data_IF_051574673561
#
_entry.id   IF_051574673561
#
_cell.length_a   1.000
_cell.length_b   1.000
_cell.length_c   1.000
_cell.angle_alpha   90.00
_cell.angle_beta   90.00
_cell.angle_gamma   90.00
#
_symmetry.space_group_name_H-M   'P 1'
#
loop_
_entity.id
_entity.type
_entity.pdbx_description
1 polymer ?
#
# COMPACT_ATOMS: atom_id res chain seq x y z
N UNK A 1 25.12 64.25 -17.10
CA UNK A 1 24.74 64.77 -19.10
C UNK A 1 24.74 62.82 -19.21
N UNK A 2 23.79 62.11 -20.02
CA UNK A 2 22.53 62.87 -20.19
C UNK A 2 22.09 61.34 -19.45
N UNK A 3 20.64 61.53 -18.95
CA UNK A 3 19.19 60.75 -19.01
C UNK A 3 18.45 61.31 -20.02
N UNK A 4 17.70 60.65 -20.93
CA UNK A 4 16.30 59.95 -20.39
C UNK A 4 16.07 58.54 -21.25
N UNK A 5 14.45 58.40 -21.40
CA UNK A 5 13.26 58.62 -20.83
C UNK A 5 12.66 57.00 -20.48
N UNK A 6 12.04 57.28 -19.72
CA UNK A 6 10.47 56.45 -19.25
C UNK A 6 9.86 56.26 -20.37
N UNK A 7 9.08 54.67 -21.20
CA UNK A 7 7.33 55.03 -21.68
C UNK A 7 6.85 53.81 -21.63
N UNK A 8 5.86 54.04 -20.71
CA UNK A 8 4.91 53.29 -19.79
C UNK A 8 4.13 52.42 -20.99
N UNK A 9 3.58 51.75 -20.87
CA UNK A 9 2.34 51.16 -21.61
C UNK A 9 2.00 49.40 -20.97
N UNK A 10 0.87 49.84 -20.74
CA UNK A 10 -0.16 49.12 -19.49
C UNK A 10 -1.02 48.11 -20.44
N UNK A 11 -1.13 47.20 -19.07
CA UNK A 11 -2.07 46.25 -18.83
C UNK A 11 -3.11 45.51 -20.50
N UNK A 12 -2.57 43.86 -20.13
CA UNK A 12 -3.94 43.21 -20.10
C UNK A 12 -3.54 42.15 -19.02
N UNK A 13 -4.19 42.40 -18.08
CA UNK A 13 -4.37 40.70 -17.04
C UNK A 13 -5.16 39.82 -17.94
N UNK A 14 -4.45 38.49 -18.08
CA UNK A 14 -5.57 37.44 -17.77
C UNK A 14 -5.03 36.42 -17.11
N UNK A 15 -5.89 36.34 -15.98
CA UNK A 15 -6.10 35.29 -15.11
C UNK A 15 -6.29 33.79 -15.71
N UNK A 16 -5.71 32.82 -15.80
CA UNK A 16 -6.16 31.49 -15.60
C UNK A 16 -5.17 30.47 -15.33
N UNK A 17 -5.54 29.87 -14.29
CA UNK A 17 -5.30 28.54 -13.59
C UNK A 17 -3.72 28.05 -13.06
N UNK A 18 -3.27 28.34 -11.74
CA UNK A 18 -2.84 27.50 -10.85
C UNK A 18 -2.99 26.06 -11.21
N UNK A 19 -2.28 25.28 -11.65
CA UNK A 19 -2.11 23.70 -12.24
C UNK A 19 -0.59 23.73 -11.86
N UNK A 20 0.60 23.84 -10.89
CA UNK A 20 1.28 23.55 -10.51
C UNK A 20 1.17 21.91 -10.73
N UNK A 21 1.49 21.40 -11.98
CA UNK A 21 1.88 20.01 -11.92
C UNK A 21 3.77 19.93 -11.69
N UNK A 22 3.57 19.14 -10.16
CA UNK A 22 4.88 18.93 -10.08
C UNK A 22 5.55 17.85 -10.67
N UNK A 23 6.40 18.65 -11.70
CA UNK A 23 7.07 17.95 -12.81
C UNK A 23 8.71 17.68 -11.78
N UNK A 24 8.56 16.47 -12.10
CA UNK A 24 9.98 16.22 -11.61
C UNK A 24 11.20 17.28 -11.71
N UNK A 25 12.24 17.13 -10.51
CA UNK A 25 13.13 17.91 -10.71
C UNK A 25 14.19 16.94 -12.11
N UNK A 26 14.83 17.63 -13.16
CA UNK A 26 15.64 16.67 -14.05
C UNK A 26 16.53 15.99 -13.48
N UNK A 27 16.84 15.02 -14.09
CA UNK A 27 17.90 13.57 -13.62
C UNK A 27 19.13 14.33 -14.15
N UNK A 28 20.25 14.86 -12.90
CA UNK A 28 21.38 15.16 -13.80
C UNK A 28 22.21 14.67 -14.85
N UNK A 29 21.46 13.33 -14.73
CA UNK A 29 22.21 12.18 -16.06
C UNK A 29 21.07 12.79 -17.32
N UNK A 30 22.20 13.19 -18.15
CA UNK A 30 22.28 13.32 -19.98
C UNK A 30 22.20 12.04 -20.08
N UNK A 31 21.09 10.99 -20.55
CA UNK A 31 20.61 9.81 -21.26
C UNK A 31 22.30 10.06 -22.52
N UNK A 32 23.09 8.74 -22.51
CA UNK A 32 23.90 9.06 -24.10
C UNK A 32 22.64 8.60 -24.88
N UNK A 33 22.89 9.75 -25.77
CA UNK A 33 21.78 10.07 -26.93
C UNK A 33 21.38 8.81 -27.72
N UNK A 34 19.97 8.15 -27.72
CA UNK A 34 19.24 7.54 -28.51
C UNK A 34 19.77 6.59 -29.81
N UNK A 35 21.09 7.33 -30.45
CA UNK A 35 21.75 7.31 -31.37
C UNK A 35 22.50 5.65 -32.09
N UNK A 36 22.75 5.01 -30.66
CA UNK A 36 23.70 3.99 -30.52
C UNK A 36 23.01 2.78 -30.47
N UNK A 37 21.42 2.62 -30.74
CA UNK A 37 20.63 1.34 -30.60
C UNK A 37 20.44 0.57 -31.46
N UNK A 38 20.78 -0.62 -32.19
CA UNK A 38 20.20 -0.72 -33.81
C UNK A 38 18.78 -0.77 -33.76
N UNK A 39 18.11 -0.23 -34.64
CA UNK A 39 16.49 0.05 -34.72
C UNK A 39 15.40 -1.71 -34.37
N UNK A 40 16.46 -2.86 -35.32
CA UNK A 40 16.11 -4.05 -34.65
C UNK A 40 15.87 -4.41 -33.15
N UNK A 41 17.00 -3.89 -32.84
CA UNK A 41 17.19 -4.41 -30.90
C UNK A 41 15.98 -3.84 -30.50
N UNK A 42 16.09 -2.34 -30.62
CA UNK A 42 14.91 -1.55 -30.32
C UNK A 42 13.53 -1.93 -30.60
N UNK A 43 13.38 -2.06 -31.31
CA UNK A 43 11.73 -3.19 -32.09
C UNK A 43 11.77 -4.28 -31.40
N UNK A 44 12.86 -5.07 -31.69
CA UNK A 44 12.85 -6.83 -30.40
C UNK A 44 12.59 -6.07 -28.70
N UNK A 45 13.00 -5.34 -28.38
CA UNK A 45 12.39 -5.12 -27.06
C UNK A 45 10.88 -4.30 -27.12
N UNK A 46 10.54 -3.54 -28.00
CA UNK A 46 9.87 -3.19 -27.24
C UNK A 46 8.42 -4.02 -27.72
N UNK A 47 8.60 -5.04 -28.58
CA UNK A 47 7.31 -5.97 -28.97
C UNK A 47 7.45 -6.84 -27.76
N UNK A 48 8.52 -7.17 -27.42
CA UNK A 48 8.63 -8.16 -25.78
C UNK A 48 8.04 -7.54 -24.83
N UNK A 49 7.92 -5.92 -24.56
CA UNK A 49 7.36 -5.43 -23.67
C UNK A 49 5.57 -5.65 -23.92
N UNK A 50 5.11 -5.19 -25.16
CA UNK A 50 4.08 -5.79 -25.40
C UNK A 50 3.36 -7.22 -25.61
N UNK A 51 4.52 -8.03 -25.46
CA UNK A 51 4.06 -9.49 -25.43
C UNK A 51 3.98 -9.61 -24.04
N UNK A 52 4.42 -9.30 -23.31
CA UNK A 52 4.80 -9.36 -21.41
C UNK A 52 3.44 -8.89 -21.23
N UNK A 53 3.18 -7.38 -21.68
CA UNK A 53 1.46 -6.97 -20.91
C UNK A 53 0.66 -7.96 -21.48
N UNK A 54 0.51 -8.54 -22.60
CA UNK A 54 -0.30 -9.70 -23.06
C UNK A 54 -0.53 -10.86 -22.34
N UNK A 55 0.93 -11.16 -21.69
CA UNK A 55 0.98 -12.29 -21.04
C UNK A 55 1.34 -13.51 -21.84
N UNK A 56 1.96 -13.30 -22.91
CA UNK A 56 2.45 -13.93 -23.91
C UNK A 56 4.21 -14.23 -23.37
N UNK A 57 4.55 -14.68 -22.33
CA UNK A 57 5.63 -14.76 -21.45
C UNK A 57 6.70 -16.13 -22.28
N UNK A 58 6.29 -16.51 -23.00
CA UNK A 58 7.48 -17.60 -23.99
C UNK A 58 7.37 -17.10 -25.48
N UNK A 59 6.93 -16.32 -26.06
CA UNK A 59 6.92 -15.04 -27.18
C UNK A 59 8.05 -14.04 -26.67
N UNK A 60 7.75 -13.15 -25.17
CA UNK A 60 8.83 -12.62 -25.00
C UNK A 60 10.31 -12.78 -24.82
N UNK A 61 10.32 -14.33 -24.46
CA UNK A 61 11.79 -14.80 -23.89
C UNK A 61 12.34 -14.96 -25.58
N UNK A 62 11.48 -15.66 -26.58
CA UNK A 62 12.02 -16.16 -27.92
C UNK A 62 12.25 -15.17 -28.70
N UNK A 63 11.77 -13.99 -28.30
CA UNK A 63 11.82 -12.38 -28.84
C UNK A 63 13.36 -11.72 -28.63
N UNK A 64 13.60 -11.56 -27.07
CA UNK A 64 14.47 -11.12 -26.28
C UNK A 64 16.42 -11.61 -26.86
N UNK A 65 15.60 -13.56 -26.93
CA UNK A 65 17.12 -14.43 -27.01
C UNK A 65 17.24 -14.05 -28.82
N UNK A 66 16.93 -13.77 -29.72
CA UNK A 66 16.82 -13.53 -30.76
C UNK A 66 17.38 -12.12 -31.17
N UNK A 67 16.83 -10.89 -30.64
CA UNK A 67 17.54 -9.78 -31.03
C UNK A 67 17.99 -8.87 -30.09
N UNK A 68 17.35 -9.01 -28.56
CA UNK A 68 18.25 -8.04 -27.58
C UNK A 68 19.23 -8.79 -27.16
N UNK A 69 19.25 -10.10 -26.12
CA UNK A 69 20.10 -10.54 -25.28
C UNK A 69 21.94 -11.02 -26.55
N UNK A 70 21.27 -11.13 -27.61
CA UNK A 70 22.58 -11.45 -28.52
C UNK A 70 23.47 -10.47 -28.49
N UNK A 71 22.63 -9.42 -28.32
CA UNK A 71 23.14 -7.92 -28.80
C UNK A 71 24.36 -7.07 -27.74
N UNK A 72 25.21 -7.21 -28.02
CA UNK A 72 25.53 -5.52 -26.87
C UNK A 72 25.35 -4.31 -27.19
N UNK A 73 24.04 -4.25 -26.01
CA UNK A 73 23.46 -3.10 -26.61
C UNK A 73 23.16 -2.14 -25.13
N UNK A 74 22.68 -0.81 -25.05
CA UNK A 74 22.38 -0.44 -23.71
C UNK A 74 21.25 -1.22 -23.39
N UNK A 75 20.37 -1.77 -24.05
CA UNK A 75 18.72 -1.86 -23.45
C UNK A 75 19.01 -4.46 -23.35
N UNK A 76 20.30 -4.28 -23.30
CA UNK A 76 20.78 -5.59 -22.77
C UNK A 76 20.25 -6.25 -21.68
N UNK A 77 20.84 -5.22 -21.22
CA UNK A 77 20.32 -5.41 -19.27
C UNK A 77 19.07 -5.71 -18.95
N UNK A 78 18.41 -4.48 -19.40
CA UNK A 78 17.07 -4.94 -19.41
C UNK A 78 16.11 -5.73 -20.03
N UNK A 79 16.79 -6.11 -21.30
CA UNK A 79 16.35 -7.79 -21.92
C UNK A 79 16.75 -8.58 -20.53
N UNK A 80 17.70 -8.75 -20.53
CA UNK A 80 17.61 -10.14 -19.48
C UNK A 80 17.00 -10.21 -18.09
N UNK A 81 16.45 -8.59 -17.75
CA UNK A 81 15.55 -8.71 -16.52
C UNK A 81 13.73 -8.91 -16.87
N UNK A 82 14.34 -8.46 -18.25
CA UNK A 82 12.70 -9.20 -18.86
C UNK A 82 12.14 -10.23 -19.05
N UNK A 83 13.59 -10.53 -19.65
CA UNK A 83 13.17 -12.21 -19.44
C UNK A 83 13.20 -13.04 -18.38
N UNK A 84 13.68 -12.76 -17.76
CA UNK A 84 13.75 -13.18 -16.06
C UNK A 84 12.46 -13.40 -15.14
N UNK A 85 12.09 -12.15 -15.29
CA UNK A 85 10.59 -11.58 -14.90
C UNK A 85 9.51 -12.97 -16.09
N UNK A 86 9.67 -12.80 -17.34
CA UNK A 86 8.85 -13.63 -17.97
C UNK A 86 8.83 -14.86 -17.80
N UNK A 87 10.37 -15.59 -17.12
CA UNK A 87 10.37 -16.65 -16.95
C UNK A 87 9.70 -17.01 -15.53
N UNK A 88 9.81 -15.97 -14.39
CA UNK A 88 9.19 -16.08 -13.21
C UNK A 88 7.12 -16.50 -13.42
N UNK A 89 7.26 -15.60 -14.25
CA UNK A 89 5.84 -15.62 -14.69
C UNK A 89 5.22 -17.00 -15.28
N UNK A 90 5.93 -17.46 -16.01
CA UNK A 90 5.77 -19.40 -16.37
C UNK A 90 6.21 -20.43 -15.25
N UNK A 91 6.46 -19.67 -13.98
CA UNK A 91 6.48 -20.51 -12.97
C UNK A 91 7.95 -21.02 -13.24
N UNK A 92 9.16 -20.91 -14.11
CA UNK A 92 10.24 -21.74 -14.06
C UNK A 92 11.46 -20.49 -13.26
N UNK A 93 11.60 -21.19 -12.16
CA UNK A 93 12.66 -20.93 -11.23
C UNK A 93 14.03 -20.74 -11.82
N UNK A 94 14.28 -21.57 -12.18
CA UNK A 94 15.65 -22.18 -12.40
C UNK A 94 15.73 -20.95 -13.65
N UNK A 95 15.26 -21.02 -15.01
CA UNK A 95 15.49 -20.27 -15.59
C UNK A 95 15.45 -18.71 -15.63
N UNK A 96 14.41 -18.18 -14.95
CA UNK A 96 14.53 -16.95 -14.46
C UNK A 96 15.75 -16.77 -13.30
N UNK A 97 16.20 -17.25 -12.81
CA UNK A 97 17.52 -17.20 -11.79
C UNK A 97 18.41 -17.07 -12.78
N UNK A 98 18.91 -17.94 -14.33
CA UNK A 98 19.66 -17.98 -14.85
C UNK A 98 19.69 -16.20 -15.74
N UNK A 99 18.50 -16.14 -16.31
CA UNK A 99 18.50 -14.97 -17.44
C UNK A 99 19.23 -13.55 -15.79
N UNK A 100 18.45 -13.63 -14.98
CA UNK A 100 19.32 -12.79 -13.81
C UNK A 100 20.42 -12.54 -13.84
N UNK A 101 21.17 -13.46 -13.67
CA UNK A 101 22.55 -14.20 -13.11
C UNK A 101 23.08 -13.69 -14.45
N UNK A 102 22.87 -13.95 -15.76
CA UNK A 102 23.58 -12.91 -16.85
C UNK A 102 23.58 -11.99 -17.00
N UNK A 103 22.25 -11.25 -16.29
CA UNK A 103 22.24 -9.89 -16.35
C UNK A 103 23.33 -9.13 -15.60
N UNK A 104 23.85 -9.82 -14.23
CA UNK A 104 24.45 -9.67 -13.38
C UNK A 104 26.29 -9.55 -13.68
N UNK A 105 26.97 -10.30 -14.64
CA UNK A 105 27.64 -10.47 -15.27
C UNK A 105 28.22 -9.53 -16.01
N UNK A 106 27.36 -9.19 -17.02
CA UNK A 106 26.80 -7.67 -17.60
C UNK A 106 28.35 -6.56 -17.41
N UNK A 107 28.77 -5.52 -17.89
CA UNK A 107 30.03 -4.56 -17.53
C UNK A 107 28.66 -3.47 -16.84
N UNK A 108 27.64 -3.47 -17.74
CA UNK A 108 26.58 -2.50 -17.48
C UNK A 108 25.87 -2.66 -15.73
N UNK A 109 25.84 -3.47 -15.20
CA UNK A 109 25.60 -3.78 -13.96
C UNK A 109 26.12 -3.24 -12.95
N UNK A 110 27.25 -3.04 -13.33
CA UNK A 110 28.39 -2.57 -11.94
C UNK A 110 27.85 -0.99 -11.81
N UNK A 111 27.09 -0.20 -12.49
CA UNK A 111 26.35 0.99 -12.35
C UNK A 111 25.27 1.18 -11.26
N UNK A 112 25.60 1.65 -10.13
CA UNK A 112 24.60 2.02 -8.65
C UNK A 112 23.67 1.59 -9.28
N UNK A 113 22.89 2.70 -9.75
CA UNK A 113 21.12 2.49 -10.34
C UNK A 113 20.44 1.11 -11.36
N UNK A 114 22.11 0.70 -11.91
CA UNK A 114 21.90 -0.75 -12.08
C UNK A 114 21.85 -1.99 -11.58
N UNK A 115 22.35 -1.61 -9.82
CA UNK A 115 22.58 -2.43 -9.18
C UNK A 115 21.01 -2.74 -8.39
N UNK A 116 20.23 -1.34 -8.35
CA UNK A 116 19.64 -1.56 -7.98
C UNK A 116 18.17 -2.03 -8.79
N UNK A 117 17.83 -1.81 -9.92
CA UNK A 117 17.17 -2.30 -11.10
C UNK A 117 17.66 -3.94 -10.71
N UNK A 118 18.64 -4.44 -10.67
CA UNK A 118 19.17 -5.85 -10.41
C UNK A 118 18.32 -6.33 -8.91
N UNK A 119 18.76 -5.73 -7.92
CA UNK A 119 17.72 -6.08 -6.70
C UNK A 119 16.72 -6.07 -6.61
N UNK A 120 16.13 -5.25 -7.04
CA UNK A 120 14.53 -4.88 -7.16
C UNK A 120 13.96 -6.24 -7.96
N UNK A 121 14.31 -6.20 -9.60
CA UNK A 121 13.95 -7.83 -10.28
C UNK A 121 13.72 -8.49 -9.45
N UNK A 122 15.59 -8.92 -8.80
CA UNK A 122 15.62 -10.24 -8.05
C UNK A 122 14.55 -10.65 -6.56
N UNK A 123 14.33 -9.49 -6.01
CA UNK A 123 13.04 -9.07 -4.88
C UNK A 123 12.16 -9.75 -5.67
N UNK A 124 11.18 -9.28 -6.97
CA UNK A 124 10.34 -9.52 -7.57
C UNK A 124 9.83 -10.92 -8.35
N UNK A 125 11.03 -11.42 -8.39
CA UNK A 125 11.47 -13.47 -8.83
C UNK A 125 10.92 -13.86 -7.55
N UNK A 126 11.91 -13.91 -6.28
CA UNK A 126 11.56 -14.54 -4.92
C UNK A 126 10.38 -14.11 -4.49
N UNK A 127 9.45 -13.04 -4.97
CA UNK A 127 8.00 -12.57 -4.30
C UNK A 127 7.50 -13.76 -5.12
N UNK A 128 7.30 -14.10 -6.61
CA UNK A 128 6.51 -14.45 -7.18
C UNK A 128 6.62 -15.87 -6.60
N UNK A 129 8.10 -16.78 -6.40
CA UNK A 129 8.25 -17.90 -5.85
C UNK A 129 7.94 -17.92 -3.73
N UNK A 130 7.19 -16.93 -3.58
CA UNK A 130 7.53 -16.98 -1.94
C UNK A 130 8.28 -17.26 -0.98
N UNK A 131 9.33 -17.01 -1.62
CA UNK A 131 10.44 -16.95 -0.66
C UNK A 131 10.73 -15.70 0.11
N UNK A 132 9.76 -15.37 0.95
CA UNK A 132 9.44 -14.32 1.72
C UNK A 132 11.01 -13.73 2.50
N UNK A 133 11.60 -15.11 3.01
CA UNK A 133 12.69 -14.36 3.76
C UNK A 133 13.97 -14.18 3.19
N UNK A 134 13.77 -14.72 1.52
CA UNK A 134 15.19 -14.14 0.96
C UNK A 134 14.44 -12.47 0.47
N UNK A 135 12.92 -11.85 -0.24
CA UNK A 135 12.42 -10.94 -0.12
C UNK A 135 12.69 -9.68 0.51
N UNK A 136 12.92 -10.24 2.07
CA UNK A 136 12.89 -9.27 3.45
C UNK A 136 14.24 -9.19 3.28
N UNK A 137 14.96 -10.35 3.38
CA UNK A 137 16.49 -9.81 2.99
C UNK A 137 17.12 -8.94 1.93
N UNK A 138 16.59 -9.20 0.86
CA UNK A 138 16.88 -8.38 -0.82
C UNK A 138 16.29 -6.82 -0.67
N UNK A 139 15.02 -6.83 -0.03
CA UNK A 139 14.16 -5.38 0.14
C UNK A 139 14.93 -4.46 1.50
N UNK A 140 15.41 -5.13 2.27
CA UNK A 140 15.96 -4.63 3.56
C UNK A 140 17.41 -4.23 3.18
N UNK A 141 18.67 -4.59 2.22
CA UNK A 141 19.40 -4.49 1.65
C UNK A 141 18.89 -3.21 0.60
N UNK A 142 18.23 -3.26 0.03
CA UNK A 142 17.83 -2.01 -1.20
C UNK A 142 17.37 -0.46 -0.13
N UNK A 143 17.08 -0.70 0.82
CA UNK A 143 16.70 0.23 1.92
C UNK A 143 17.37 1.50 2.37
N UNK A 144 18.78 0.81 1.79
CA UNK A 144 20.17 1.36 2.87
C UNK A 144 20.42 2.20 0.97
N UNK A 145 20.16 1.42 -0.16
CA UNK A 145 21.13 1.74 -1.67
C UNK A 145 20.25 2.80 -2.70
N UNK A 146 19.05 2.74 -2.19
CA UNK A 146 17.81 3.08 -3.07
C UNK A 146 17.84 4.83 -3.20
N UNK A 147 17.41 5.63 -3.92
CA UNK A 147 17.03 6.72 -3.88
C UNK A 147 16.03 7.29 -3.12
N UNK A 148 15.92 8.34 -2.63
CA UNK A 148 15.03 8.99 -1.94
C UNK A 148 13.65 8.92 -2.02
N UNK A 149 13.58 9.16 -3.69
CA UNK A 149 12.32 9.17 -4.47
C UNK A 149 11.34 7.44 -4.49
N UNK A 150 12.47 6.22 -4.34
CA UNK A 150 11.92 5.37 -4.76
C UNK A 150 12.22 4.22 -3.53
N UNK A 151 12.27 4.48 -2.11
CA UNK A 151 12.51 4.37 -0.86
C UNK A 151 10.74 4.07 -0.21
N UNK A 152 9.90 5.18 -0.37
CA UNK A 152 8.59 5.28 -0.21
C UNK A 152 7.85 3.54 -0.78
N UNK A 153 8.27 3.16 -2.08
CA UNK A 153 8.14 2.02 -2.92
C UNK A 153 8.58 0.98 -2.31
N UNK A 154 9.76 0.93 -2.23
CA UNK A 154 10.38 -0.02 -1.60
C UNK A 154 9.76 -0.68 0.14
N UNK A 155 9.43 0.18 1.32
CA UNK A 155 9.03 0.29 1.90
C UNK A 155 7.46 -0.53 2.10
N UNK A 156 6.83 -0.11 1.24
CA UNK A 156 5.44 -0.62 0.70
C UNK A 156 5.43 -2.22 0.22
N UNK A 157 6.50 -2.50 0.08
CA UNK A 157 6.93 -3.81 -0.98
C UNK A 157 7.60 -4.43 0.13
N UNK A 158 8.48 -3.85 1.19
CA UNK A 158 9.14 -4.74 2.14
C UNK A 158 8.21 -5.21 3.56
N UNK A 159 6.86 -4.58 3.96
CA UNK A 159 5.92 -4.39 4.72
C UNK A 159 5.11 -5.98 4.27
N UNK A 160 4.44 -5.94 2.73
CA UNK A 160 4.34 -6.80 2.17
C UNK A 160 4.80 -8.46 2.61
N UNK A 161 5.88 -8.20 1.91
CA UNK A 161 6.89 -9.49 2.48
C UNK A 161 7.37 -10.07 3.47
N UNK A 162 7.05 -8.66 4.79
CA UNK A 162 7.27 -9.19 6.07
C UNK A 162 5.71 -9.74 6.77
N UNK A 163 4.79 -9.65 6.47
CA UNK A 163 3.25 -9.72 6.12
C UNK A 163 3.39 -11.18 5.81
N UNK A 164 3.73 -11.74 5.28
CA UNK A 164 3.71 -13.34 4.60
C UNK A 164 5.16 -14.29 5.00
N UNK A 165 5.78 -13.45 6.07
CA UNK A 165 6.74 -14.23 6.85
C UNK A 165 6.01 -15.57 7.87
N UNK A 166 6.10 -17.11 7.83
CA UNK A 166 6.06 -17.49 9.04
C UNK A 166 6.78 -17.40 10.33
N UNK A 167 6.38 -17.66 11.40
CA UNK A 167 6.98 -17.68 12.53
C UNK A 167 8.86 -18.22 12.62
N UNK A 168 8.87 -19.40 12.03
CA UNK A 168 10.35 -19.58 12.21
C UNK A 168 11.02 -18.30 11.16
N UNK A 169 10.81 -17.59 10.33
CA UNK A 169 11.69 -16.98 9.72
C UNK A 169 12.01 -15.81 10.09
N UNK A 170 10.28 -15.24 11.02
CA UNK A 170 10.47 -14.05 11.43
C UNK A 170 11.75 -14.65 13.05
N UNK A 171 11.38 -15.50 13.35
CA UNK A 171 13.05 -16.17 14.56
C UNK A 171 13.78 -16.04 14.01
N UNK A 172 13.99 -16.09 12.97
CA UNK A 172 15.64 -16.46 12.03
C UNK A 172 16.02 -14.56 12.16
N UNK A 173 14.90 -13.98 11.23
CA UNK A 173 15.25 -12.72 11.28
C UNK A 173 15.51 -11.68 12.15
N UNK A 174 14.85 -12.05 13.56
CA UNK A 174 15.50 -11.68 14.29
C UNK A 174 17.00 -11.73 15.58
N UNK A 175 17.11 -12.90 14.45
CA UNK A 175 19.21 -13.47 14.78
C UNK A 175 19.83 -12.25 14.29
N UNK A 176 19.44 -11.06 13.13
CA UNK A 176 20.04 -10.23 12.41
C UNK A 176 20.06 -8.92 13.23
N UNK A 177 21.36 -8.47 13.63
CA UNK A 177 21.21 -7.41 14.33
C UNK A 177 21.34 -6.20 13.62
N UNK A 178 20.00 -5.93 13.08
CA UNK A 178 19.62 -4.64 12.64
C UNK A 178 18.34 -4.27 12.82
N UNK A 179 18.14 -2.99 13.62
CA UNK A 179 17.28 -2.38 14.58
C UNK A 179 16.15 -1.56 13.55
N UNK A 180 16.42 -0.97 12.17
CA UNK A 180 15.01 -1.16 11.20
C UNK A 180 14.30 -2.13 10.74
N UNK A 181 15.21 -3.51 10.48
CA UNK A 181 13.96 -4.93 10.29
C UNK A 181 13.44 -5.26 11.97
N UNK A 182 14.29 -5.13 12.86
CA UNK A 182 13.78 -5.30 14.41
C UNK A 182 12.39 -4.47 14.26
N UNK A 183 12.22 -3.74 14.10
CA UNK A 183 11.01 -2.48 14.03
C UNK A 183 10.40 -2.90 13.12
N UNK A 184 10.34 -3.26 11.72
CA UNK A 184 9.34 -3.70 10.91
C UNK A 184 9.18 -5.50 11.19
N UNK A 185 9.75 -6.23 12.02
CA UNK A 185 8.83 -7.43 12.53
C UNK A 185 8.11 -7.13 13.96
N UNK A 186 8.58 -5.67 14.84
CA UNK A 186 7.77 -5.84 15.94
C UNK A 186 6.59 -5.29 15.71
N UNK A 187 6.12 -4.11 14.49
CA UNK A 187 4.99 -3.48 14.18
C UNK A 187 4.19 -4.79 13.67
N UNK A 188 5.05 -5.73 12.21
CA UNK A 188 3.60 -7.03 12.30
C UNK A 188 3.49 -7.66 13.24
N UNK A 189 4.32 -8.07 14.62
CA UNK A 189 4.13 -8.79 15.78
C UNK A 189 2.45 -8.17 16.45
N UNK A 190 2.99 -6.40 16.14
CA UNK A 190 1.31 -5.68 17.04
C UNK A 190 0.23 -5.92 16.15
N UNK A 191 0.31 -6.17 14.58
CA UNK A 191 -0.73 -6.60 13.76
C UNK A 191 -0.87 -7.54 13.76
N UNK A 192 -0.73 -8.63 13.86
CA UNK A 192 -0.57 -10.18 13.63
C UNK A 192 -1.20 -11.08 15.42
N UNK A 193 -1.21 -9.95 16.45
CA UNK A 193 -1.40 -10.18 17.67
C UNK A 193 -2.92 -10.35 17.88
N UNK A 194 -4.07 -11.63 17.54
CA UNK A 194 -5.31 -11.79 17.39
C UNK A 194 -5.91 -11.59 18.97
N UNK A 195 -5.14 -11.33 20.03
CA UNK A 195 -5.44 -10.96 21.12
C UNK A 195 -6.26 -9.55 21.37
N UNK A 196 -5.33 -8.43 20.78
CA UNK A 196 -5.55 -7.38 21.06
C UNK A 196 -6.94 -7.07 19.76
N UNK A 197 -7.68 -5.94 20.23
CA UNK A 197 -8.71 -5.33 19.65
C UNK A 197 -7.95 -4.40 18.28
N UNK A 198 -9.03 -4.05 17.28
CA UNK A 198 -8.34 -3.25 16.37
C UNK A 198 -7.63 -2.03 16.72
N UNK A 199 -8.20 -1.27 18.02
CA UNK A 199 -7.84 0.01 18.90
C UNK A 199 -7.17 -0.21 19.93
N UNK A 200 -6.82 -1.31 20.08
CA UNK A 200 -5.61 -1.59 20.89
C UNK A 200 -4.02 -2.06 20.46
N UNK A 201 -4.40 -2.44 19.04
CA UNK A 201 -3.15 -2.55 18.13
C UNK A 201 -2.82 -1.26 17.60
N UNK A 202 -3.82 -0.46 17.39
CA UNK A 202 -3.75 1.12 16.86
C UNK A 202 -3.08 1.52 18.27
N UNK A 203 -3.58 1.85 19.06
CA UNK A 203 -2.61 2.61 19.95
C UNK A 203 -1.31 2.05 20.45
N UNK A 204 -1.42 0.76 20.49
CA UNK A 204 0.22 -0.11 20.55
C UNK A 204 1.05 0.37 19.82
N UNK A 205 0.75 0.24 18.52
CA UNK A 205 1.46 0.94 17.18
C UNK A 205 1.68 2.50 17.48
N UNK A 206 0.83 3.36 17.61
CA UNK A 206 1.33 4.62 18.07
C UNK A 206 1.90 4.80 19.39
N UNK A 207 2.06 3.64 19.94
CA UNK A 207 3.33 3.96 21.35
C UNK A 207 4.65 4.35 20.99
N UNK A 208 4.65 2.39 19.86
CA UNK A 208 5.88 2.34 19.50
C UNK A 208 6.42 3.17 18.20
N UNK A 209 5.24 4.14 17.55
CA UNK A 209 5.99 5.40 16.83
C UNK A 209 6.92 6.32 17.23
N UNK A 210 6.04 6.89 18.40
CA UNK A 210 6.77 7.71 19.21
C UNK A 210 7.79 7.20 20.13
N UNK A 211 8.48 6.04 20.81
CA UNK A 211 9.65 5.19 20.78
C UNK A 211 10.58 4.79 19.49
N UNK A 212 10.10 5.01 18.09
CA UNK A 212 10.94 4.57 17.51
C UNK A 212 10.44 5.78 16.47
N UNK A 213 10.68 6.80 16.57
CA UNK A 213 10.53 8.66 15.47
C UNK A 213 11.33 8.05 14.38
N UNK A 214 12.64 8.17 14.42
CA UNK A 214 13.12 7.61 13.26
C UNK A 214 13.07 6.58 12.23
N UNK A 215 12.42 5.94 13.02
CA UNK A 215 12.16 5.08 11.67
C UNK A 215 10.84 5.09 10.89
N UNK A 216 11.70 4.39 9.11
CA UNK A 216 10.63 4.59 8.56
C UNK A 216 9.04 4.28 8.32
N UNK A 217 8.56 3.05 8.88
CA UNK A 217 7.61 2.60 9.42
C UNK A 217 6.95 3.91 10.53
N UNK A 218 7.28 4.44 10.99
CA UNK A 218 7.26 5.50 12.54
C UNK A 218 6.73 6.85 11.25
N UNK A 219 7.64 7.36 10.30
CA UNK A 219 7.74 8.40 9.36
C UNK A 219 6.28 8.36 8.72
N UNK A 220 6.52 6.83 7.76
CA UNK A 220 5.21 6.75 6.95
C UNK A 220 4.54 5.43 7.07
N UNK A 221 3.58 5.47 8.11
CA UNK A 221 3.09 4.28 8.40
C UNK A 221 2.50 3.56 7.40
N UNK A 222 2.64 2.16 7.54
CA UNK A 222 2.31 1.13 6.67
C UNK A 222 0.94 1.26 6.56
N UNK A 223 0.44 0.74 4.89
CA UNK A 223 -1.36 1.28 4.81
C UNK A 223 -2.29 0.20 5.42
N UNK A 224 -2.05 -0.76 5.91
CA UNK A 224 -2.84 -2.02 7.27
C UNK A 224 -3.03 -0.78 8.49
N UNK A 225 -1.81 0.07 8.80
CA UNK A 225 -2.28 0.47 10.01
C UNK A 225 -3.11 2.15 9.55
N UNK A 226 -2.87 2.79 8.03
CA UNK A 226 -3.56 3.64 7.94
C UNK A 226 -5.23 3.50 7.81
N UNK A 227 -5.06 2.39 7.14
CA UNK A 227 -6.62 1.80 6.64
C UNK A 227 -7.38 1.40 8.06
N UNK A 228 -6.29 0.79 8.97
CA UNK A 228 -7.26 0.67 10.42
C UNK A 228 -7.46 2.08 11.27
N UNK A 229 -7.05 2.75 11.18
CA UNK A 229 -7.40 3.93 12.06
C UNK A 229 -8.22 4.85 11.05
N UNK A 230 -9.01 4.29 10.16
CA UNK A 230 -9.81 5.22 9.29
C UNK A 230 -11.10 4.19 9.70
N UNK A 231 -10.68 2.90 10.17
CA UNK A 231 -12.45 1.68 10.44
C UNK A 231 -12.81 2.64 12.35
N UNK A 232 -11.59 2.74 12.98
CA UNK A 232 -11.58 3.65 14.21
C UNK A 232 -12.66 4.83 14.20
N UNK A 233 -12.41 6.01 13.35
CA UNK A 233 -13.07 7.38 12.90
C UNK A 233 -14.62 6.38 12.50
N UNK A 234 -15.07 5.36 11.98
CA UNK A 234 -16.37 5.19 11.79
C UNK A 234 -16.81 4.31 13.14
N UNK A 235 -16.32 3.90 13.85
CA UNK A 235 -17.32 3.35 15.11
C UNK A 235 -18.30 4.51 15.30
N UNK A 236 -19.52 3.83 15.67
CA UNK A 236 -20.60 4.83 15.95
C UNK A 236 -20.53 5.27 17.10
N UNK A 237 -20.14 6.59 17.28
CA UNK A 237 -20.51 7.24 18.65
C UNK A 237 -21.93 7.69 19.14
N UNK A 238 -22.99 7.65 18.57
CA UNK A 238 -24.63 7.83 18.78
C UNK A 238 -25.50 6.69 17.99
N UNK A 239 -25.63 5.91 19.06
CA UNK A 239 -27.20 4.95 18.51
C UNK A 239 -28.19 4.88 18.92
N UNK A 240 -29.01 4.94 17.55
CA UNK A 240 -30.85 5.20 18.43
C UNK A 240 -32.02 4.03 18.03
N UNK A 241 -31.83 3.32 19.24
CA UNK A 241 -32.78 2.04 19.22
C UNK A 241 -34.09 2.55 19.38
N UNK A 242 -34.99 1.97 18.52
CA UNK A 242 -36.43 2.01 17.98
C UNK A 242 -37.11 0.80 18.19
N UNK A 243 -37.70 0.76 19.65
CA UNK A 243 -38.48 -1.06 19.50
C UNK A 243 -40.03 -0.33 20.27
N UNK A 244 -41.16 -1.06 20.03
CA UNK A 244 -42.27 -1.12 20.59
C UNK A 244 -42.04 -1.40 22.16
N UNK A 245 -42.26 -0.81 23.19
CA UNK A 245 -41.99 -1.38 24.56
C UNK A 245 -43.28 -1.80 25.33
N UNK A 246 -44.18 -1.92 24.51
CA UNK A 246 -45.63 -2.61 25.11
C UNK A 246 -45.99 -3.04 23.89
N UNK A 247 -47.37 -3.92 24.55
CA UNK A 247 -48.44 -4.37 24.11
C UNK A 247 -47.53 -6.14 23.30
N UNK A 248 -48.05 -6.56 22.35
CA UNK A 248 -47.90 -8.07 21.66
C UNK A 248 -46.13 -7.75 21.57
N UNK A 249 -45.15 -7.01 21.65
CA UNK A 249 -44.26 -7.11 20.80
C UNK A 249 -42.78 -6.91 22.04
N UNK A 250 -44.05 -6.46 23.28
CA UNK A 250 -43.08 -6.16 24.40
C UNK A 250 -41.78 -6.96 24.90
N UNK A 251 -42.12 -8.37 24.91
CA UNK A 251 -40.91 -9.19 25.28
C UNK A 251 -40.22 -9.93 23.97
N UNK A 252 -40.57 -9.37 23.01
CA UNK A 252 -39.32 -9.70 21.57
C UNK A 252 -38.71 -8.21 21.86
N UNK A 253 -38.87 -6.93 21.97
CA UNK A 253 -38.33 -5.76 22.11
C UNK A 253 -36.84 -5.62 23.58
N UNK A 254 -37.94 -6.24 24.38
CA UNK A 254 -36.93 -6.68 25.84
C UNK A 254 -35.86 -7.65 25.38
N UNK A 255 -36.05 -8.77 24.82
CA UNK A 255 -34.85 -9.76 24.69
C UNK A 255 -33.83 -8.89 23.59
N UNK A 256 -33.97 -8.19 22.75
CA UNK A 256 -33.03 -7.45 21.94
C UNK A 256 -32.33 -6.45 23.07
N UNK A 257 -33.05 -5.60 23.28
CA UNK A 257 -32.63 -4.65 24.29
C UNK A 257 -31.24 -5.80 25.09
N UNK A 258 -31.86 -6.40 26.03
CA UNK A 258 -31.12 -7.35 26.72
C UNK A 258 -30.06 -7.95 26.03
N UNK A 259 -30.46 -8.08 24.79
CA UNK A 259 -29.51 -8.89 23.81
C UNK A 259 -27.90 -7.56 23.63
N UNK A 260 -28.72 -6.67 23.37
CA UNK A 260 -27.90 -5.55 23.25
C UNK A 260 -26.63 -4.97 23.90
N UNK A 261 -27.50 -4.67 25.34
CA UNK A 261 -26.82 -4.53 26.65
C UNK A 261 -25.93 -5.44 27.09
N UNK A 262 -25.98 -7.31 26.96
CA UNK A 262 -25.05 -8.11 27.36
C UNK A 262 -23.77 -7.85 26.57
N UNK A 263 -23.66 -8.07 24.75
CA UNK A 263 -22.65 -7.23 24.47
C UNK A 263 -22.01 -6.00 24.86
N UNK A 264 -22.62 -4.85 24.75
CA UNK A 264 -21.73 -3.30 24.95
C UNK A 264 -21.44 -3.62 26.02
N UNK A 265 -21.78 -3.89 27.23
CA UNK A 265 -21.57 -3.61 28.40
C UNK A 265 -20.02 -4.37 28.77
N UNK A 266 -19.72 -5.62 27.86
CA UNK A 266 -19.10 -6.54 27.92
C UNK A 266 -17.58 -5.74 26.74
N UNK A 267 -17.78 -4.60 26.35
CA UNK A 267 -16.97 -3.58 25.90
C UNK A 267 -16.38 -2.84 26.92
N UNK A 268 -14.95 -3.49 26.36
CA UNK A 268 -14.01 -2.07 27.73
C UNK A 268 -13.81 -0.78 27.72
N UNK A 269 -13.63 -0.46 25.82
CA UNK A 269 -13.37 0.61 25.25
C UNK A 269 -14.69 1.59 25.13
N UNK A 270 -14.47 2.81 24.97
CA UNK A 270 -15.35 4.23 24.63
C UNK A 270 -16.60 3.64 24.04
N UNK A 271 -17.70 3.44 24.63
CA UNK A 271 -19.15 3.30 24.16
C UNK A 271 -19.68 4.16 24.16
N UNK A 272 -20.20 3.84 22.68
CA UNK A 272 -21.79 4.56 22.11
C UNK A 272 -22.75 5.52 22.87
N UNK A 273 -22.87 6.26 22.79
CA UNK A 273 -24.30 7.35 23.66
C UNK A 273 -25.52 6.30 22.74
N UNK A 274 -26.30 5.89 23.88
CA UNK A 274 -27.54 4.59 23.44
C UNK A 274 -28.60 5.65 23.58
N UNK A 275 -29.75 5.79 22.38
CA UNK A 275 -31.01 6.05 22.60
C UNK A 275 -31.79 5.66 22.54
N UNK A 276 -32.82 5.11 23.44
CA UNK A 276 -33.77 4.10 23.36
C UNK A 276 -35.31 5.08 22.94
N UNK A 277 -35.73 4.84 22.02
CA UNK A 277 -36.82 5.44 21.61
C UNK A 277 -38.35 4.30 21.17
N UNK A 278 -39.24 4.09 22.42
CA UNK A 278 -40.23 3.82 22.64
C UNK A 278 -41.11 3.95 21.79
N UNK A 279 -41.31 2.97 20.50
CA UNK A 279 -42.47 3.87 19.17
C UNK A 279 -43.61 3.82 19.87
N UNK A 280 -44.31 2.93 20.86
CA UNK A 280 -45.53 3.00 20.84
C UNK A 280 -45.82 4.42 21.76
N UNK A 281 -45.08 5.36 22.10
CA UNK A 281 -45.39 6.79 22.67
C UNK A 281 -45.30 7.72 21.74
N UNK A 282 -45.56 7.13 19.91
CA UNK A 282 -45.59 7.98 19.00
C UNK A 282 -46.85 7.89 18.57
N UNK A 283 -47.94 8.63 17.41
CA UNK A 283 -49.25 8.23 17.14
C UNK A 283 -48.59 7.41 15.94
N UNK A 284 -47.81 7.57 14.95
CA UNK A 284 -47.15 6.87 13.95
C UNK A 284 -45.66 7.17 14.04
N UNK A 285 -45.22 5.36 12.94
CA UNK A 285 -43.58 5.68 12.48
C UNK A 285 -42.59 6.36 12.38
N UNK A 286 -43.24 7.66 11.61
CA UNK A 286 -42.92 8.75 11.25
C UNK A 286 -42.56 9.73 12.31
N UNK A 287 -42.88 9.90 13.03
CA UNK A 287 -42.77 11.03 14.73
C UNK A 287 -41.58 10.36 15.44
N UNK A 288 -42.01 8.49 15.59
CA UNK A 288 -41.14 7.91 16.48
C UNK A 288 -39.86 8.51 15.85
N UNK A 289 -39.57 7.96 14.36
CA UNK A 289 -38.50 8.45 13.56
C UNK A 289 -37.36 9.53 13.52
N UNK A 290 -38.00 10.68 13.38
CA UNK A 290 -38.11 12.13 13.59
C UNK A 290 -37.00 12.30 14.90
N UNK A 291 -38.12 11.89 15.95
CA UNK A 291 -37.55 11.88 17.49
C UNK A 291 -36.41 11.63 17.34
N UNK A 292 -36.05 10.28 16.52
CA UNK A 292 -34.91 9.22 16.58
C UNK A 292 -33.67 10.25 16.20
N UNK A 293 -34.05 10.83 14.56
CA UNK A 293 -32.89 12.26 13.84
C UNK A 293 -32.59 12.97 14.65
N UNK A 294 -33.65 14.02 15.85
CA UNK A 294 -33.13 14.76 16.66
C UNK A 294 -31.89 14.24 17.27
N UNK A 295 -32.02 12.65 17.88
CA UNK A 295 -30.54 12.54 18.81
C UNK A 295 -28.69 13.01 17.54
N UNK A 296 -29.71 12.72 16.49
CA UNK A 296 -28.57 12.91 15.69
C UNK A 296 -27.11 11.69 15.59
N UNK A 297 -28.08 10.65 15.78
CA UNK A 297 -27.41 8.92 15.67
C UNK A 297 -26.79 8.80 14.18
N UNK A 298 -25.72 8.30 14.89
CA UNK A 298 -24.59 7.51 13.31
C UNK A 298 -25.37 6.45 12.82
N UNK A 299 -26.25 5.57 13.73
CA UNK A 299 -26.93 4.35 13.30
C UNK A 299 -28.38 4.74 14.04
N UNK A 300 -29.30 4.24 13.38
CA UNK A 300 -30.71 3.75 13.83
C UNK A 300 -31.03 2.34 14.17
N UNK A 301 -31.25 2.09 15.15
CA UNK A 301 -31.26 -0.23 14.74
C UNK A 301 -32.64 0.03 14.87
N UNK A 302 -33.69 -0.27 14.47
CA UNK A 302 -35.49 -0.70 14.69
C UNK A 302 -35.80 -1.42 12.69
N UNK A 303 -36.77 -1.61 12.15
CA UNK A 303 -38.17 -1.54 12.53
C UNK A 303 -39.08 -2.72 13.04
N UNK A 304 -39.95 -3.14 13.62
CA UNK A 304 -40.52 -4.47 13.53
C UNK A 304 -42.21 -4.09 13.49
N UNK A 305 -42.77 -4.14 12.06
CA UNK A 305 -43.67 -4.27 11.75
C UNK A 305 -44.06 -5.58 11.39
N UNK A 306 -45.28 -6.35 11.97
CA UNK A 306 -46.08 -7.43 12.31
C UNK A 306 -46.66 -7.28 10.38
N UNK A 307 -46.90 -7.44 9.64
CA UNK A 307 -47.83 -8.06 8.61
C UNK A 307 -49.17 -8.50 9.09
#
# INVERSE_FOLDING_TARGET
MEQPQNTVQNTSNTTSDSSQENTTPPSIYHPFSTSTVKEEVLLGYNLAQKLYEQGDYQQVIDRLELNVLSTNSTLQLDGYLLAALAAAKLDDMTQSFDYWKEAELLSSARHPDNQNKLQENKATILEHFGDWLAVVKTRMALTYNLPLNEGERNQEQLWLAVQNLTQNEIDELYQQKDPTLHGWLTISGILRDQTLSIEQQLNTFSQWQNDNSDHPAAILPPKDFQIMSSLGDMAPKKIAIMLPMSGNLERASQAIIDGFFSSFYNQKESRPQVFIIDVNNYENIKDALAAANEKLPDIIIGYFTKK
#
